data_IF_037773845668
#
_entry.id   IF_037773845668
#
_cell.length_a   1.000
_cell.length_b   1.000
_cell.length_c   1.000
_cell.angle_alpha   90.00
_cell.angle_beta   90.00
_cell.angle_gamma   90.00
#
_symmetry.space_group_name_H-M   'P 1'
#
loop_
_entity.id
_entity.type
_entity.pdbx_description
1 polymer ?
#
# COMPACT_ATOMS: atom_id res chain seq x y z
N UNK A 1 -14.65 -27.77 -47.51
CA UNK A 1 -13.11 -28.04 -47.02
C UNK A 1 -13.20 -27.54 -45.87
N UNK A 2 -14.39 -27.60 -44.91
CA UNK A 2 -14.83 -26.15 -43.79
C UNK A 2 -15.35 -27.65 -42.70
N UNK A 3 -15.41 -29.02 -42.91
CA UNK A 3 -15.51 -29.95 -41.54
C UNK A 3 -14.17 -30.25 -40.93
N UNK A 4 -13.17 -30.40 -41.37
CA UNK A 4 -12.50 -31.21 -40.75
C UNK A 4 -11.54 -30.02 -39.72
N UNK A 5 -11.69 -28.51 -39.43
CA UNK A 5 -10.75 -27.67 -38.81
C UNK A 5 -11.98 -27.66 -37.60
N UNK A 6 -13.57 -28.27 -37.74
CA UNK A 6 -14.55 -28.27 -36.12
C UNK A 6 -14.02 -29.60 -35.65
N UNK A 7 -13.81 -30.50 -36.45
CA UNK A 7 -13.65 -31.96 -35.91
C UNK A 7 -12.23 -31.59 -34.63
N UNK A 8 -11.08 -31.42 -35.38
CA UNK A 8 -9.78 -31.05 -34.95
C UNK A 8 -10.25 -30.16 -33.58
N UNK A 9 -10.65 -29.07 -33.75
CA UNK A 9 -10.65 -28.45 -31.92
C UNK A 9 -11.67 -29.41 -31.20
N UNK A 10 -13.04 -29.68 -31.37
CA UNK A 10 -13.45 -30.65 -30.78
C UNK A 10 -13.04 -31.96 -30.41
N UNK A 11 -12.33 -32.02 -31.02
CA UNK A 11 -11.40 -33.20 -30.41
C UNK A 11 -10.19 -32.95 -29.33
N UNK A 12 -9.23 -31.64 -29.46
CA UNK A 12 -8.75 -31.31 -28.59
C UNK A 12 -9.79 -30.99 -27.09
N UNK A 13 -10.76 -29.85 -27.19
CA UNK A 13 -11.51 -29.93 -25.91
C UNK A 13 -11.99 -30.66 -25.52
N UNK A 14 -12.51 -31.84 -26.03
CA UNK A 14 -12.72 -33.60 -25.65
C UNK A 14 -11.48 -34.07 -25.07
N UNK A 15 -10.26 -33.98 -25.61
CA UNK A 15 -9.02 -34.64 -24.89
C UNK A 15 -8.51 -33.87 -23.54
N UNK A 16 -8.57 -32.47 -23.75
CA UNK A 16 -8.45 -31.32 -22.51
C UNK A 16 -9.65 -31.89 -21.52
N UNK A 17 -10.89 -32.21 -21.60
CA UNK A 17 -11.74 -32.48 -20.52
C UNK A 17 -11.62 -33.90 -20.19
N UNK A 18 -11.25 -34.67 -20.93
CA UNK A 18 -11.30 -36.06 -20.67
C UNK A 18 -10.22 -36.08 -19.89
N UNK A 19 -8.51 -35.27 -20.31
CA UNK A 19 -7.58 -35.41 -19.38
C UNK A 19 -7.88 -34.58 -18.05
N UNK A 20 -8.65 -33.58 -17.59
CA UNK A 20 -9.24 -33.00 -16.51
C UNK A 20 -10.28 -33.89 -15.92
N UNK A 21 -11.16 -35.07 -16.18
CA UNK A 21 -11.69 -35.81 -15.69
C UNK A 21 -11.06 -37.08 -15.57
N UNK A 22 -9.75 -37.33 -15.87
CA UNK A 22 -9.52 -38.63 -16.22
C UNK A 22 -8.35 -38.10 -14.78
N UNK A 23 -7.57 -37.03 -14.44
CA UNK A 23 -7.18 -36.40 -13.42
C UNK A 23 -8.20 -36.12 -12.28
N UNK A 24 -8.91 -35.92 -12.51
CA UNK A 24 -9.85 -36.27 -11.06
C UNK A 24 -10.57 -37.90 -10.92
N UNK A 25 -10.72 -38.83 -11.71
CA UNK A 25 -10.63 -39.97 -11.39
C UNK A 25 -9.28 -41.34 -11.30
N UNK A 26 -7.94 -40.46 -11.37
CA UNK A 26 -6.55 -41.05 -11.18
C UNK A 26 -6.17 -40.52 -9.84
N UNK A 27 -6.96 -39.27 -9.42
CA UNK A 27 -6.79 -38.69 -8.45
C UNK A 27 -6.11 -39.80 -7.02
N UNK A 28 -4.65 -40.68 -6.44
CA UNK A 28 -4.94 -41.43 -5.74
C UNK A 28 -5.17 -41.05 -4.60
N UNK A 29 -6.12 -41.95 -3.24
CA UNK A 29 -6.51 -41.48 -2.54
C UNK A 29 -5.48 -41.59 -1.38
N UNK A 30 -4.05 -41.08 -1.58
CA UNK A 30 -2.81 -40.84 -0.63
C UNK A 30 -2.32 -39.57 -0.70
N UNK A 31 -1.94 -39.23 0.90
CA UNK A 31 -0.84 -37.80 0.85
C UNK A 31 -0.47 -37.40 -0.39
N UNK A 32 0.20 -37.96 -1.16
CA UNK A 32 1.38 -37.53 -2.27
C UNK A 32 0.62 -36.93 -3.24
N UNK A 33 -0.57 -37.98 -3.91
CA UNK A 33 -1.78 -37.48 -4.94
C UNK A 33 -1.88 -36.39 -4.82
N UNK A 34 -2.49 -35.64 -3.17
CA UNK A 34 -2.79 -34.31 -2.56
C UNK A 34 -1.77 -33.34 -2.64
N UNK A 35 -0.52 -33.82 -2.21
CA UNK A 35 0.57 -33.04 -2.25
C UNK A 35 1.19 -32.71 -3.46
N UNK A 36 0.93 -33.42 -4.92
CA UNK A 36 1.95 -32.93 -5.73
C UNK A 36 0.43 -32.29 -6.58
N UNK A 37 -0.96 -32.52 -6.14
CA UNK A 37 -1.87 -31.70 -6.78
C UNK A 37 -2.25 -30.02 -6.38
N UNK A 38 -1.42 -29.94 -4.89
CA UNK A 38 -1.54 -28.96 -4.61
C UNK A 38 -0.38 -27.78 -4.42
N UNK A 39 1.00 -28.26 -5.09
CA UNK A 39 1.71 -28.08 -5.43
C UNK A 39 1.66 -27.75 -6.64
N UNK A 40 1.07 -28.01 -7.70
CA UNK A 40 0.76 -27.87 -8.94
C UNK A 40 -0.44 -26.83 -9.35
N UNK A 41 -1.20 -26.71 -8.48
CA UNK A 41 -2.36 -25.38 -8.24
C UNK A 41 -1.79 -24.71 -7.88
N UNK A 42 -0.49 -24.60 -6.94
CA UNK A 42 0.47 -23.25 -7.06
C UNK A 42 1.08 -22.65 -8.04
N UNK A 43 1.48 -24.17 -8.75
CA UNK A 43 2.52 -23.50 -9.60
C UNK A 43 1.55 -23.03 -11.21
N UNK A 44 0.64 -22.74 -11.25
CA UNK A 44 0.02 -23.28 -12.34
C UNK A 44 -1.04 -21.07 -11.57
N UNK A 45 -0.65 -21.02 -10.58
CA UNK A 45 -1.58 -19.82 -10.06
C UNK A 45 -2.74 -19.95 -9.38
N UNK A 46 -3.40 -20.88 -9.37
CA UNK A 46 -4.55 -21.50 -8.92
C UNK A 46 -4.91 -21.42 -7.92
N UNK A 47 -4.86 -20.79 -6.31
CA UNK A 47 -5.19 -20.15 -5.14
C UNK A 47 -6.31 -20.55 -4.75
N UNK A 48 -7.44 -20.82 -5.40
CA UNK A 48 -8.53 -21.16 -4.95
C UNK A 48 -8.43 -22.66 -5.09
N UNK A 49 -7.90 -23.16 -6.01
CA UNK A 49 -7.71 -24.77 -6.03
C UNK A 49 -6.84 -25.13 -4.85
N UNK A 50 -6.22 -24.49 -4.36
CA UNK A 50 -4.67 -24.81 -3.29
C UNK A 50 -5.39 -24.51 -2.49
N UNK A 51 -6.16 -23.72 -2.33
CA UNK A 51 -6.57 -23.42 -0.76
C UNK A 51 -7.73 -24.25 -0.52
N UNK A 52 -8.97 -25.04 -1.99
CA UNK A 52 -9.41 -25.93 -1.46
C UNK A 52 -9.03 -27.30 -0.49
N UNK A 53 -7.67 -27.78 -1.02
CA UNK A 53 -6.67 -28.95 -0.57
C UNK A 53 -5.87 -28.40 0.98
N UNK A 54 -5.96 -27.46 1.16
CA UNK A 54 -5.31 -27.18 2.27
C UNK A 54 -6.36 -26.45 3.40
N UNK A 55 -7.52 -26.29 2.78
CA UNK A 55 -8.82 -25.72 3.83
C UNK A 55 -8.00 -24.65 4.43
N UNK A 56 -7.50 -23.80 3.71
CA UNK A 56 -7.20 -22.31 4.08
C UNK A 56 -8.46 -21.81 4.68
N UNK A 57 -8.28 -20.81 5.45
CA UNK A 57 -9.37 -20.08 5.88
C UNK A 57 -9.06 -18.24 4.77
N UNK A 58 -10.35 -17.75 4.85
CA UNK A 58 -10.33 -16.53 3.69
C UNK A 58 -9.57 -15.58 4.15
N UNK A 59 -9.68 -15.42 5.24
CA UNK A 59 -8.86 -14.25 6.07
C UNK A 59 -7.91 -13.45 5.51
N UNK A 60 -6.98 -14.35 4.61
CA UNK A 60 -6.06 -14.04 4.60
C UNK A 60 -5.91 -13.74 2.47
N UNK A 61 -6.13 -12.51 2.56
CA UNK A 61 -6.31 -11.48 1.26
C UNK A 61 -5.45 -11.25 0.31
N UNK A 62 -3.83 -12.06 0.46
CA UNK A 62 -3.01 -12.36 -0.50
C UNK A 62 -3.29 -14.06 -1.08
N UNK A 63 -3.83 -14.65 -0.36
CA UNK A 63 -3.89 -16.06 -0.85
C UNK A 63 -5.30 -16.23 -2.08
N UNK A 64 -5.19 -15.36 -2.75
CA UNK A 64 -6.01 -15.34 -4.26
C UNK A 64 -5.74 -15.54 -5.75
N UNK A 65 -6.82 -16.06 -6.24
CA UNK A 65 -6.24 -16.38 -7.50
C UNK A 65 -5.95 -14.85 -8.57
N UNK A 66 -6.11 -13.47 -7.62
CA UNK A 66 -6.09 -12.45 -8.40
C UNK A 66 -4.64 -11.95 -8.42
N UNK A 67 -3.96 -12.15 -7.15
CA UNK A 67 -3.21 -12.35 -6.37
C UNK A 67 -1.62 -13.04 -7.16
N UNK A 68 -2.11 -14.71 -6.84
CA UNK A 68 -1.60 -15.07 -7.63
C UNK A 68 -0.90 -15.57 -9.17
N UNK A 69 -2.44 -15.13 -9.94
CA UNK A 69 -2.27 -14.99 -11.14
C UNK A 69 -1.01 -13.99 -11.90
N UNK A 70 -0.87 -13.08 -11.06
CA UNK A 70 -0.16 -11.60 -11.55
C UNK A 70 1.76 -11.54 -10.65
N UNK A 71 1.58 -13.07 -9.90
CA UNK A 71 2.77 -13.46 -9.29
C UNK A 71 3.65 -14.17 -10.50
N UNK A 72 5.10 -14.25 -10.47
CA UNK A 72 6.00 -15.30 -11.19
C UNK A 72 5.78 -16.63 -10.52
N UNK A 73 5.44 -17.62 -11.19
CA UNK A 73 4.98 -18.85 -10.21
C UNK A 73 6.21 -19.42 -9.99
N UNK A 74 5.98 -20.54 -9.34
CA UNK A 74 7.09 -21.86 -9.12
C UNK A 74 7.21 -22.37 -10.40
N UNK A 75 8.01 -23.19 -10.74
CA UNK A 75 8.75 -23.83 -11.94
C UNK A 75 9.04 -24.96 -11.60
N UNK A 76 8.83 -26.19 -12.52
CA UNK A 76 9.65 -27.65 -12.20
C UNK A 76 9.04 -28.42 -10.58
N UNK A 77 7.48 -28.20 -10.42
CA UNK A 77 7.12 -28.82 -9.19
C UNK A 77 7.86 -30.36 -9.55
N UNK A 78 8.37 -30.56 -8.04
CA UNK A 78 8.31 -32.05 -8.04
C UNK A 78 8.16 -32.29 -6.27
N UNK A 79 7.28 -33.69 -6.28
CA UNK A 79 7.21 -34.59 -4.63
C UNK A 79 8.27 -35.23 -5.23
N UNK A 80 9.45 -35.36 -4.33
CA UNK A 80 10.64 -35.65 -3.97
C UNK A 80 10.64 -36.97 -2.98
N UNK A 81 10.15 -36.81 -2.11
CA UNK A 81 10.04 -37.98 -1.01
C UNK A 81 8.79 -37.70 -0.20
N UNK A 82 8.20 -38.85 0.19
CA UNK A 82 7.08 -39.00 1.52
C UNK A 82 8.03 -39.37 2.46
N UNK A 83 8.08 -38.51 3.58
CA UNK A 83 8.46 -38.90 4.87
C UNK A 83 8.09 -39.86 5.86
N UNK A 84 8.67 -40.18 6.98
CA UNK A 84 8.18 -40.97 7.85
C UNK A 84 6.57 -40.29 8.18
N UNK A 85 5.55 -41.23 8.13
CA UNK A 85 4.52 -40.91 8.44
C UNK A 85 4.28 -40.89 10.03
N UNK A 86 3.97 -39.71 10.49
CA UNK A 86 3.73 -39.40 12.38
C UNK A 86 2.62 -39.77 12.86
N UNK A 87 1.36 -40.70 12.21
CA UNK A 87 0.35 -41.54 12.34
C UNK A 87 0.21 -41.82 11.08
N UNK A 88 -1.76 -42.96 11.07
CA UNK A 88 -2.25 -42.86 9.87
C UNK A 88 -2.62 -42.27 9.30
N UNK A 89 -2.84 -40.57 9.89
CA UNK A 89 -3.62 -39.83 9.64
C UNK A 89 -2.26 -38.54 9.42
N UNK A 90 -1.58 -38.96 9.79
CA UNK A 90 -0.40 -37.54 9.40
C UNK A 90 0.87 -37.71 8.82
N UNK A 91 1.16 -37.35 7.77
CA UNK A 91 2.56 -37.59 7.14
C UNK A 91 2.99 -35.91 6.71
N UNK A 92 4.05 -36.20 6.30
CA UNK A 92 4.84 -35.13 5.40
C UNK A 92 5.24 -35.65 4.54
N UNK A 93 5.40 -34.78 3.22
CA UNK A 93 6.15 -34.71 2.19
C UNK A 93 7.07 -33.76 1.97
N UNK A 94 8.53 -33.98 1.58
CA UNK A 94 9.49 -33.10 0.97
C UNK A 94 9.48 -32.85 -0.58
N UNK A 95 9.05 -31.19 -0.78
CA UNK A 95 9.08 -30.83 -2.17
C UNK A 95 10.02 -30.32 -2.86
N UNK A 96 10.15 -29.90 -4.17
CA UNK A 96 11.22 -29.00 -4.54
C UNK A 96 10.73 -28.39 -5.79
N UNK A 97 11.06 -27.01 -5.91
CA UNK A 97 10.46 -26.21 -6.59
C UNK A 97 11.64 -25.33 -7.51
N UNK A 98 11.60 -24.47 -8.41
CA UNK A 98 12.00 -23.67 -9.05
C UNK A 98 11.41 -22.28 -8.63
N UNK A 99 12.21 -21.13 -8.07
CA UNK A 99 11.64 -19.57 -8.52
C UNK A 99 12.61 -18.82 -8.43
N UNK A 100 12.50 -18.09 -9.70
CA UNK A 100 13.45 -16.71 -10.05
C UNK A 100 14.94 -17.35 -10.29
N UNK A 101 14.73 -18.79 -11.09
CA UNK A 101 16.29 -19.44 -11.04
C UNK A 101 16.87 -20.01 -10.18
N UNK A 102 16.52 -20.20 -8.84
CA UNK A 102 16.83 -20.54 -7.64
C UNK A 102 15.95 -21.75 -7.33
N UNK A 103 16.63 -22.96 -6.83
CA UNK A 103 16.12 -24.40 -6.14
C UNK A 103 15.49 -24.20 -5.04
N UNK A 104 14.27 -24.43 -4.56
CA UNK A 104 13.64 -24.16 -2.95
C UNK A 104 13.10 -25.77 -2.94
N UNK A 105 13.69 -25.95 -1.93
CA UNK A 105 13.15 -27.08 -0.96
C UNK A 105 12.39 -26.84 0.24
N UNK A 106 11.12 -28.13 0.24
CA UNK A 106 10.29 -27.64 1.68
C UNK A 106 9.72 -28.67 1.88
N UNK A 107 8.42 -28.76 2.75
CA UNK A 107 7.97 -29.74 3.32
C UNK A 107 6.27 -29.30 3.73
N UNK A 108 5.62 -29.94 3.00
CA UNK A 108 4.62 -30.03 2.86
C UNK A 108 3.73 -31.16 4.11
N UNK A 109 3.34 -30.47 5.33
CA UNK A 109 2.69 -31.49 6.15
C UNK A 109 0.86 -31.98 5.90
N UNK A 110 0.72 -33.03 5.84
CA UNK A 110 -0.66 -33.38 5.24
C UNK A 110 -1.12 -34.40 6.82
N UNK A 111 -2.71 -33.83 6.86
CA UNK A 111 -3.60 -34.35 7.97
C UNK A 111 -4.52 -35.25 7.20
N UNK A 112 -5.14 -36.22 7.50
CA UNK A 112 -6.32 -36.73 7.59
C UNK A 112 -7.60 -36.71 8.30
N UNK A 113 -8.65 -36.82 7.61
CA UNK A 113 -9.95 -36.71 8.38
C UNK A 113 -11.42 -37.78 7.63
N UNK A 114 -12.06 -37.67 7.98
CA UNK A 114 -13.96 -38.22 6.93
C UNK A 114 -13.92 -37.62 5.97
N UNK A 115 -13.32 -36.78 5.20
CA UNK A 115 -13.56 -36.24 4.59
C UNK A 115 -11.84 -36.70 3.09
N UNK A 116 -11.09 -36.96 3.85
CA UNK A 116 -9.83 -37.79 3.29
C UNK A 116 -8.49 -36.79 3.66
N UNK A 117 -7.86 -36.76 2.76
CA UNK A 117 -6.63 -36.14 3.19
C UNK A 117 -6.53 -34.25 2.60
N UNK A 118 -5.94 -33.88 3.58
CA UNK A 118 -5.64 -32.28 3.30
C UNK A 118 -4.64 -31.68 4.03
N UNK A 119 -3.90 -30.50 3.40
CA UNK A 119 -2.75 -29.40 3.08
C UNK A 119 -3.23 -29.30 4.33
N UNK A 120 -2.37 -29.34 5.65
CA UNK A 120 -2.46 -28.52 6.93
C UNK A 120 -1.67 -27.79 7.40
N UNK A 121 -0.15 -27.94 6.57
CA UNK A 121 0.80 -26.86 6.46
C UNK A 121 1.69 -26.68 5.66
N UNK A 122 2.14 -25.85 5.18
CA UNK A 122 3.35 -25.85 4.00
C UNK A 122 3.29 -24.54 2.53
N UNK A 123 4.04 -24.25 2.30
CA UNK A 123 4.37 -23.23 1.30
C UNK A 123 3.01 -21.78 1.02
N UNK A 124 2.84 -21.77 2.46
CA UNK A 124 2.07 -20.19 2.59
C UNK A 124 3.48 -19.86 3.57
N UNK A 125 3.76 -18.34 3.03
CA UNK A 125 4.97 -17.78 4.09
C UNK A 125 4.74 -16.57 4.10
N UNK A 126 4.70 -15.77 5.87
CA UNK A 126 4.41 -14.67 6.29
C UNK A 126 5.26 -13.98 5.53
N UNK A 127 4.88 -12.85 5.03
CA UNK A 127 5.25 -11.34 4.46
C UNK A 127 6.53 -10.89 5.23
N UNK A 128 7.65 -9.88 4.96
CA UNK A 128 7.64 -9.31 5.88
C UNK A 128 7.09 -7.98 6.80
N UNK A 129 7.65 -7.81 8.02
CA UNK A 129 6.70 -6.71 8.57
C UNK A 129 6.91 -5.49 7.98
N UNK A 130 6.02 -4.93 8.34
CA UNK A 130 6.11 -3.47 7.38
C UNK A 130 6.04 -2.08 8.81
N UNK A 131 7.11 -1.84 8.98
CA UNK A 131 7.34 -0.80 9.65
C UNK A 131 6.28 0.50 9.54
N UNK A 132 5.85 1.39 10.72
CA UNK A 132 4.96 2.05 11.12
C UNK A 132 5.41 3.53 10.39
N UNK A 133 7.07 3.27 10.10
CA UNK A 133 7.45 4.64 9.83
C UNK A 133 7.47 4.41 7.88
N UNK A 134 7.11 3.98 7.53
CA UNK A 134 6.29 3.86 5.97
C UNK A 134 5.37 3.33 5.72
N UNK A 135 4.24 4.04 4.46
CA UNK A 135 2.70 4.53 4.68
C UNK A 135 2.54 2.79 4.02
N UNK A 136 3.55 1.88 3.87
CA UNK A 136 2.59 0.82 3.48
C UNK A 136 3.27 0.39 1.78
N UNK A 137 2.30 -0.76 1.04
CA UNK A 137 2.63 -1.03 0.03
C UNK A 137 1.70 -1.87 -0.89
N UNK A 138 1.26 -2.10 -2.02
CA UNK A 138 0.29 -3.10 -2.65
C UNK A 138 0.85 -3.96 -3.27
N UNK A 139 0.21 -5.20 -3.43
CA UNK A 139 0.88 -6.49 -4.14
C UNK A 139 -0.40 -5.93 -5.24
N UNK A 140 0.68 -6.32 -6.64
CA UNK A 140 -0.66 -6.67 -7.68
C UNK A 140 -1.71 -7.77 -8.01
N UNK A 141 -3.00 -7.25 -7.86
CA UNK A 141 -4.01 -8.17 -7.41
C UNK A 141 -4.45 -8.21 -6.24
N UNK A 142 -4.39 -7.84 -5.09
CA UNK A 142 -4.64 -7.76 -3.55
C UNK A 142 -5.26 -6.60 -4.00
N UNK A 143 -6.35 -6.42 -3.43
CA UNK A 143 -7.53 -5.48 -3.06
C UNK A 143 -7.41 -4.52 -1.91
N UNK A 144 -6.49 -5.22 -0.64
CA UNK A 144 -5.88 -3.75 0.16
C UNK A 144 -4.57 -3.63 0.10
N UNK A 145 -4.02 -2.32 0.44
CA UNK A 145 -2.52 -2.06 0.84
C UNK A 145 -2.31 -2.51 2.01
N UNK A 146 -1.10 -2.87 2.63
CA UNK A 146 -0.22 -3.87 3.30
C UNK A 146 0.42 -2.85 4.05
N UNK A 147 -0.12 -2.56 5.43
CA UNK A 147 0.54 -1.23 6.31
C UNK A 147 0.82 -2.29 8.03
N UNK A 148 1.86 -1.02 8.53
CA UNK A 148 1.90 -1.85 9.60
C UNK A 148 0.95 -2.58 11.08
N UNK A 149 0.11 -2.23 10.29
CA UNK A 149 -1.28 -2.65 10.99
C UNK A 149 -1.60 -4.64 10.57
N UNK A 150 -1.11 -4.70 9.55
CA UNK A 150 -1.37 -5.81 8.85
C UNK A 150 -0.35 -6.94 9.45
N UNK A 151 -0.41 -7.66 10.41
CA UNK A 151 0.69 -8.30 11.18
C UNK A 151 1.22 -9.73 10.62
N UNK A 152 0.10 -10.36 10.13
CA UNK A 152 0.06 -12.21 9.39
C UNK A 152 0.02 -12.29 8.45
N UNK A 153 0.13 -11.14 7.01
CA UNK A 153 -0.19 -11.27 5.78
C UNK A 153 0.93 -12.45 5.44
N UNK A 154 -0.02 -13.41 5.07
CA UNK A 154 1.08 -14.25 4.20
C UNK A 154 0.81 -15.31 2.70
N UNK A 155 1.66 -15.25 1.59
CA UNK A 155 1.28 -15.29 0.12
C UNK A 155 2.12 -16.90 0.11
N UNK A 156 1.36 -17.59 -0.85
CA UNK A 156 1.56 -18.20 -1.91
C UNK A 156 3.79 -18.17 -2.19
N UNK A 157 4.38 -18.90 -2.68
CA UNK A 157 5.60 -18.87 -2.77
C UNK A 157 5.57 -18.45 -4.32
N UNK A 158 6.12 -17.44 -4.87
CA UNK A 158 6.05 -16.71 -5.85
C UNK A 158 6.98 -15.47 -6.08
N UNK A 159 7.11 -14.67 -6.88
CA UNK A 159 7.79 -13.21 -7.40
C UNK A 159 6.50 -12.06 -7.38
N UNK A 160 6.40 -11.17 -6.75
CA UNK A 160 5.46 -10.10 -6.62
C UNK A 160 5.43 -9.07 -6.80
N UNK A 161 4.77 -8.36 -8.02
CA UNK A 161 5.44 -7.07 -8.08
C UNK A 161 4.63 -5.78 -7.09
N UNK A 162 5.19 -5.11 -6.42
CA UNK A 162 4.94 -4.42 -5.13
C UNK A 162 4.76 -2.73 -6.14
N UNK A 163 3.85 -2.25 -5.26
CA UNK A 163 2.80 -1.02 -6.08
C UNK A 163 3.13 0.37 -4.78
N UNK A 164 3.08 0.97 -5.47
CA UNK A 164 2.50 2.50 -3.75
C UNK A 164 1.27 2.57 -3.30
N UNK A 165 1.65 2.97 -1.86
CA UNK A 165 0.52 2.32 -0.92
C UNK A 165 -1.35 3.12 -1.19
N UNK A 166 -0.67 3.72 -2.19
CA UNK A 166 -1.96 4.67 -2.42
C UNK A 166 -1.70 6.03 -3.91
N UNK A 167 -2.19 6.94 -4.52
CA UNK A 167 -2.06 7.88 -5.26
C UNK A 167 -1.26 9.09 -5.24
N UNK A 168 -1.08 9.01 -3.20
CA UNK A 168 -0.31 9.88 -2.81
C UNK A 168 1.15 10.23 -2.91
N UNK A 169 2.09 8.65 -2.96
CA UNK A 169 3.27 8.39 -3.01
C UNK A 169 3.69 7.77 -4.55
N UNK A 170 4.55 8.48 -4.73
CA UNK A 170 5.03 7.47 -5.79
C UNK A 170 6.26 6.54 -5.78
N UNK A 171 6.18 5.09 -5.91
CA UNK A 171 7.45 4.35 -5.40
C UNK A 171 8.61 4.24 -6.59
N UNK A 172 9.78 4.28 -6.24
CA UNK A 172 10.51 4.32 -7.20
C UNK A 172 10.96 3.00 -7.72
N UNK A 173 11.17 2.95 -8.87
CA UNK A 173 11.35 1.73 -9.43
C UNK A 173 10.48 0.88 -9.66
N UNK A 174 10.40 -0.55 -9.58
CA UNK A 174 9.63 -1.38 -9.81
C UNK A 174 9.89 -2.79 -8.84
N UNK A 175 9.86 -2.51 -7.37
CA UNK A 175 10.62 -3.67 -6.48
C UNK A 175 9.91 -4.99 -6.70
N UNK A 176 10.59 -6.19 -6.21
CA UNK A 176 9.54 -7.28 -6.09
C UNK A 176 9.53 -8.41 -5.13
N UNK A 177 8.75 -8.35 -4.07
CA UNK A 177 8.72 -9.42 -3.37
C UNK A 177 9.26 -10.90 -3.86
N UNK A 178 10.23 -11.67 -3.72
CA UNK A 178 10.20 -13.11 -3.42
C UNK A 178 9.75 -13.72 -1.93
N UNK A 179 8.82 -14.26 -2.29
CA UNK A 179 8.34 -15.27 -1.45
C UNK A 179 8.88 -16.69 -1.66
N UNK A 180 9.37 -17.48 -0.24
CA UNK A 180 9.58 -19.00 -0.44
C UNK A 180 10.35 -19.49 0.50
N UNK A 181 11.10 -20.12 1.04
CA UNK A 181 11.41 -21.20 1.99
C UNK A 181 12.66 -20.36 2.04
N UNK A 182 12.46 -19.77 3.37
CA UNK A 182 14.19 -19.35 3.71
C UNK A 182 14.22 -18.17 3.11
N UNK A 183 13.49 -17.52 2.43
CA UNK A 183 13.23 -15.63 2.26
C UNK A 183 12.82 -14.71 3.17
N UNK A 184 13.84 -14.31 4.11
CA UNK A 184 13.36 -13.40 4.71
C UNK A 184 14.08 -11.97 4.37
N UNK A 185 13.66 -11.31 3.49
CA UNK A 185 14.33 -10.05 3.22
C UNK A 185 13.77 -8.40 3.57
N UNK A 186 14.49 -7.53 4.22
CA UNK A 186 14.14 -6.75 4.69
C UNK A 186 13.77 -5.84 2.73
N UNK A 187 12.19 -5.66 3.34
CA UNK A 187 11.54 -4.57 2.81
C UNK A 187 12.22 -3.38 2.26
N UNK A 188 13.22 -2.86 1.57
CA UNK A 188 13.65 -1.38 1.60
C UNK A 188 12.24 -0.87 0.40
N UNK A 189 11.55 -0.05 0.80
CA UNK A 189 10.64 1.25 -0.16
C UNK A 189 10.91 2.11 0.05
N UNK A 190 11.56 2.69 -1.26
CA UNK A 190 11.51 3.84 -1.43
C UNK A 190 10.50 4.73 -2.09
N UNK A 191 9.86 5.59 -0.84
CA UNK A 191 8.33 6.14 -1.36
C UNK A 191 8.50 7.71 -0.83
N UNK A 192 8.60 8.43 -2.39
CA UNK A 192 8.62 10.00 -2.20
C UNK A 192 7.11 10.31 -2.55
N UNK A 193 6.81 11.95 -1.74
CA UNK A 193 5.43 12.13 -2.26
C UNK A 193 5.24 12.50 -3.76
N UNK A 194 3.98 11.87 -4.07
CA UNK A 194 3.54 12.57 -5.63
C UNK A 194 3.38 13.84 -5.80
N UNK A 195 2.91 14.15 -7.04
CA UNK A 195 2.47 15.46 -7.69
C UNK A 195 0.82 15.78 -6.60
N UNK A 196 -0.10 14.67 -6.47
CA UNK A 196 -1.32 14.50 -5.91
C UNK A 196 -1.30 14.66 -4.53
N UNK A 197 -0.19 14.31 -3.74
CA UNK A 197 0.12 14.67 -2.41
C UNK A 197 0.23 16.01 -2.26
N UNK A 198 0.99 16.75 -2.81
CA UNK A 198 1.94 18.23 -2.57
C UNK A 198 0.49 19.17 -3.14
N UNK A 199 -0.12 18.96 -4.16
CA UNK A 199 -1.60 19.14 -4.38
C UNK A 199 -2.47 19.04 -3.66
N UNK A 200 -2.73 18.36 -2.48
CA UNK A 200 -3.98 18.17 -1.50
C UNK A 200 -3.19 18.95 -0.09
N UNK A 201 -2.18 18.94 0.27
CA UNK A 201 -1.29 20.25 0.86
C UNK A 201 -1.43 21.10 0.62
N UNK A 202 -1.18 21.71 -0.61
CA UNK A 202 -1.25 23.19 -1.19
C UNK A 202 -2.92 23.62 -0.93
N UNK A 203 -3.98 23.25 -1.00
CA UNK A 203 -5.12 22.92 -0.90
C UNK A 203 -5.53 23.18 0.13
N UNK A 204 -5.41 22.48 1.44
CA UNK A 204 -5.18 22.74 2.82
C UNK A 204 -4.21 24.08 3.35
N UNK A 205 -3.28 24.79 3.16
CA UNK A 205 -2.29 25.51 3.25
C UNK A 205 -3.22 26.48 2.62
N UNK A 206 -3.67 26.71 1.57
CA UNK A 206 -4.63 28.27 0.80
C UNK A 206 -5.79 28.25 1.65
N UNK A 207 -6.22 27.03 1.93
CA UNK A 207 -7.48 27.13 2.41
C UNK A 207 -7.37 27.72 3.69
N UNK A 208 -6.33 27.52 4.73
CA UNK A 208 -6.05 27.81 6.07
C UNK A 208 -5.54 29.08 6.09
N UNK A 209 -5.01 29.57 5.00
CA UNK A 209 -4.11 31.38 4.98
C UNK A 209 -5.49 32.17 4.09
N UNK A 210 -6.42 31.57 3.28
CA UNK A 210 -8.10 32.39 3.18
C UNK A 210 -8.33 32.58 4.37
N UNK A 211 -8.55 31.46 5.22
CA UNK A 211 -9.36 32.00 6.71
C UNK A 211 -8.73 33.03 7.23
N UNK A 212 -7.53 32.80 7.58
CA UNK A 212 -6.87 34.17 8.19
C UNK A 212 -6.86 35.45 7.85
N UNK A 213 -6.95 35.51 6.39
CA UNK A 213 -7.52 36.52 5.51
C UNK A 213 -8.73 37.35 6.07
N UNK A 214 -9.13 36.48 6.58
CA UNK A 214 -10.96 36.45 6.76
C UNK A 214 -11.30 36.88 8.55
N UNK A 215 -10.08 36.90 9.46
CA UNK A 215 -10.00 37.93 10.64
C UNK A 215 -10.03 39.29 10.67
N UNK A 216 -10.32 39.63 11.71
CA UNK A 216 -10.83 41.40 11.47
C UNK A 216 -9.86 41.94 12.89
N UNK A 217 -9.25 40.80 13.23
CA UNK A 217 -8.41 41.73 14.83
C UNK A 217 -6.85 41.26 14.02
N UNK A 218 -6.00 42.76 14.40
CA UNK A 218 -4.68 42.32 14.22
C UNK A 218 -3.86 41.03 14.72
N UNK A 219 -4.06 40.81 16.05
CA UNK A 219 -3.64 39.71 16.60
C UNK A 219 -4.60 38.42 16.13
N UNK A 220 -5.54 38.54 15.72
CA UNK A 220 -5.93 37.32 15.73
C UNK A 220 -5.73 36.64 14.32
N UNK A 221 -5.19 37.66 13.46
CA UNK A 221 -4.69 37.99 11.97
C UNK A 221 -3.09 37.34 12.34
N UNK A 222 -2.34 37.36 12.91
CA UNK A 222 -0.34 37.34 13.60
C UNK A 222 -0.72 35.76 13.96
N UNK A 223 -1.92 35.80 15.10
CA UNK A 223 -2.14 34.34 15.96
C UNK A 223 -2.33 33.14 14.84
N UNK A 224 -3.11 33.34 13.89
CA UNK A 224 -3.50 32.68 12.70
C UNK A 224 -2.42 32.33 11.63
N UNK A 225 -1.22 32.95 11.67
CA UNK A 225 -0.10 32.82 10.82
C UNK A 225 0.29 34.04 9.63
N UNK A 226 -0.56 34.63 9.54
CA UNK A 226 0.03 35.94 8.72
C UNK A 226 1.07 37.09 9.68
N UNK A 227 1.78 37.33 9.69
CA UNK A 227 2.87 38.53 10.38
C UNK A 227 2.75 39.70 9.15
N UNK A 228 1.77 40.40 9.91
CA UNK A 228 2.24 41.88 9.50
C UNK A 228 2.90 42.78 9.87
N UNK A 229 3.02 43.96 9.26
CA UNK A 229 4.32 44.92 9.61
C UNK A 229 3.47 45.40 10.43
N UNK A 230 4.26 46.00 11.28
CA UNK A 230 3.56 47.01 12.63
C UNK A 230 2.85 47.95 12.26
N UNK A 231 1.99 48.37 12.84
CA UNK A 231 1.59 50.13 12.73
C UNK A 231 2.38 50.75 13.10
N UNK A 232 2.60 52.25 12.03
CA UNK A 232 3.20 53.42 12.67
C UNK A 232 2.10 54.49 13.34
N UNK A 233 1.11 54.34 12.58
CA UNK A 233 0.59 55.35 13.10
C UNK A 233 -0.50 55.36 13.89
N UNK A 234 -1.41 54.46 14.33
CA UNK A 234 -2.07 53.69 15.25
C UNK A 234 -1.81 52.33 16.27
N UNK A 235 -2.67 52.61 16.95
CA UNK A 235 -2.79 51.29 17.87
C UNK A 235 -2.82 49.81 17.17
N UNK A 236 -2.54 48.51 17.18
CA UNK A 236 -3.07 47.37 16.65
C UNK A 236 -4.41 47.15 17.16
N UNK A 237 -4.02 47.40 18.61
CA UNK A 237 -5.63 46.81 19.66
C UNK A 237 -6.33 47.83 19.46
N UNK A 238 -7.36 47.31 19.00
CA UNK A 238 -8.75 47.98 18.76
C UNK A 238 -9.21 48.50 17.27
N UNK A 239 -8.15 48.27 16.71
CA UNK A 239 -8.25 48.95 15.20
C UNK A 239 -8.28 47.31 14.51
N UNK A 240 -9.18 47.66 13.10
CA UNK A 240 -10.11 46.42 12.72
C UNK A 240 -8.66 46.20 10.98
N UNK A 241 -8.87 45.27 10.49
CA UNK A 241 -7.97 44.76 9.79
C UNK A 241 -8.61 44.15 8.60
N UNK A 242 -8.47 44.41 7.29
CA UNK A 242 -8.77 43.84 6.23
C UNK A 242 -7.57 43.34 5.12
N UNK A 243 -7.71 41.72 5.14
CA UNK A 243 -6.52 41.42 4.69
C UNK A 243 -6.95 40.75 3.30
N UNK A 244 -5.43 41.04 2.78
CA UNK A 244 -5.83 40.66 0.96
C UNK A 244 -4.58 39.82 0.80
N UNK A 245 -4.86 38.39 0.02
CA UNK A 245 -3.77 37.80 -0.16
C UNK A 245 -3.01 37.99 -1.41
N UNK A 246 -2.11 37.55 -1.44
CA UNK A 246 -1.53 38.31 -2.66
C UNK A 246 -0.93 37.07 -3.77
N UNK A 247 0.01 36.36 -2.67
CA UNK A 247 0.30 35.02 -3.29
C UNK A 247 0.32 34.37 -1.90
N UNK A 248 -0.37 33.13 -2.15
CA UNK A 248 -0.39 31.87 -0.96
C UNK A 248 1.10 31.55 -1.08
N UNK A 249 1.25 30.62 0.05
CA UNK A 249 2.43 30.12 0.38
C UNK A 249 2.59 28.92 -0.19
N UNK A 250 3.73 28.26 -1.16
CA UNK A 250 4.39 27.32 -1.38
C UNK A 250 4.45 26.70 -0.81
N UNK A 251 3.98 25.20 -1.27
CA UNK A 251 4.52 23.59 -0.71
C UNK A 251 5.63 23.09 -1.20
N UNK A 252 6.75 22.91 -0.81
CA UNK A 252 7.87 22.20 -0.88
C UNK A 252 8.05 21.01 -0.15
N UNK A 253 8.53 19.68 -1.16
CA UNK A 253 9.18 18.88 -0.37
C UNK A 253 10.51 19.04 0.23
N UNK A 254 10.80 18.96 1.87
CA UNK A 254 11.87 19.12 2.33
C UNK A 254 13.01 18.19 1.74
N UNK A 255 14.39 18.62 1.96
CA UNK A 255 15.35 17.71 2.26
C UNK A 255 15.35 15.64 3.02
N UNK A 256 15.46 14.54 2.52
CA UNK A 256 15.38 13.53 2.82
C UNK A 256 15.80 13.61 4.81
N UNK A 257 16.11 14.18 5.05
CA UNK A 257 16.67 14.32 6.45
C UNK A 257 15.76 14.89 7.88
N UNK A 258 15.02 15.80 7.03
CA UNK A 258 14.23 16.52 7.55
C UNK A 258 12.96 16.11 8.50
N UNK A 259 13.01 16.19 9.68
CA UNK A 259 11.51 15.68 10.74
C UNK A 259 10.31 15.73 10.17
N UNK A 260 10.35 17.06 9.43
CA UNK A 260 8.93 17.62 8.27
C UNK A 260 9.47 17.27 6.58
N UNK A 261 8.75 16.25 6.53
CA UNK A 261 8.76 16.44 5.17
C UNK A 261 8.60 16.97 4.25
N UNK A 262 7.72 18.37 4.71
CA UNK A 262 7.40 19.53 3.66
C UNK A 262 7.90 20.92 4.45
N UNK A 263 8.18 21.93 3.42
CA UNK A 263 8.15 22.98 3.58
C UNK A 263 7.04 23.84 3.59
N UNK A 264 6.64 24.90 4.21
CA UNK A 264 5.77 25.87 3.69
C UNK A 264 6.70 27.32 3.50
N UNK A 265 6.70 27.68 1.70
CA UNK A 265 7.78 28.75 1.39
C UNK A 265 6.91 29.87 2.18
N UNK A 266 7.29 31.11 1.18
CA UNK A 266 6.79 32.87 1.30
C UNK A 266 5.84 32.50 0.90
N UNK A 267 4.72 33.74 1.33
CA UNK A 267 3.50 33.82 0.73
C UNK A 267 3.47 35.36 1.56
N UNK A 268 3.14 36.70 0.01
CA UNK A 268 2.70 37.98 0.31
C UNK A 268 1.49 38.29 0.71
N UNK A 269 1.38 39.09 1.56
CA UNK A 269 -0.23 39.95 1.85
C UNK A 269 -0.43 41.56 1.49
N UNK A 270 -1.24 41.45 1.60
CA UNK A 270 -1.42 43.54 1.97
C UNK A 270 -2.63 43.72 2.81
N UNK A 271 -2.63 44.31 3.26
CA UNK A 271 -3.35 44.55 4.90
C UNK A 271 -3.41 46.38 5.07
N UNK A 272 -5.02 46.73 5.14
CA UNK A 272 -5.63 47.81 5.78
C UNK A 272 -6.56 47.87 6.83
N UNK A 273 -5.64 48.87 7.55
CA UNK A 273 -5.72 48.89 8.97
C UNK A 273 -6.56 49.92 9.18
N UNK A 274 -7.85 49.86 9.95
CA UNK A 274 -8.67 50.84 10.19
C UNK A 274 -8.83 51.22 11.74
N UNK A 275 -8.83 52.59 12.25
CA UNK A 275 -8.87 52.90 13.29
C UNK A 275 -9.19 54.27 13.83
N UNK A 276 -8.52 54.61 14.84
CA UNK A 276 -7.84 56.15 15.41
C UNK A 276 -6.87 55.80 16.33
N UNK A 277 -6.20 56.88 15.25
CA UNK A 277 -4.84 57.46 15.37
C UNK A 277 -4.52 57.47 16.75
N UNK A 278 -3.10 57.88 17.50
CA UNK A 278 -2.73 57.86 18.83
C UNK A 278 -3.19 59.29 19.73
N UNK A 279 -3.78 60.26 18.97
CA UNK A 279 -4.64 61.55 19.40
C UNK A 279 -6.08 61.03 19.19
N UNK A 280 -6.57 59.74 18.83
CA UNK A 280 -8.15 59.64 18.66
C UNK A 280 -9.09 59.67 17.74
N UNK A 281 -8.43 60.80 16.30
CA UNK A 281 -8.45 60.92 15.01
C UNK A 281 -9.16 59.65 14.46
N UNK A 282 -10.13 58.99 13.76
CA UNK A 282 -10.15 58.32 12.30
C UNK A 282 -8.90 58.07 11.68
N UNK A 283 -8.47 56.87 11.29
CA UNK A 283 -7.30 56.59 11.05
C UNK A 283 -6.94 55.39 9.57
N UNK A 284 -6.45 55.55 8.62
CA UNK A 284 -6.18 54.17 8.00
C UNK A 284 -4.83 54.13 7.21
N UNK A 285 -4.37 52.57 7.36
CA UNK A 285 -2.91 52.96 7.47
C UNK A 285 -3.10 51.34 6.19
N UNK A 286 -2.02 50.89 5.29
CA UNK A 286 -1.61 49.79 4.43
C UNK A 286 -0.64 49.39 5.16
N UNK A 287 -0.27 48.17 5.51
CA UNK A 287 0.54 47.27 5.84
C UNK A 287 0.78 46.13 4.92
N UNK A 288 2.09 46.01 4.78
CA UNK A 288 2.61 44.55 4.07
C UNK A 288 2.76 43.22 5.31
N UNK A 289 2.43 42.24 4.54
CA UNK A 289 2.18 40.84 5.40
C UNK A 289 3.18 39.80 4.91
N UNK A 290 3.84 38.75 5.13
CA UNK A 290 4.06 37.17 4.94
C UNK A 290 3.53 36.29 5.41
N UNK A 291 3.93 35.52 5.09
CA UNK A 291 3.67 33.62 5.90
C UNK A 291 4.72 34.01 7.46
N UNK A 292 3.83 33.81 8.28
CA UNK A 292 4.56 33.83 9.62
C UNK A 292 5.03 32.44 10.00
N UNK A 293 5.97 32.46 10.84
CA UNK A 293 6.50 30.20 11.47
C UNK A 293 4.81 30.14 11.93
N UNK A 294 4.81 29.17 11.36
CA UNK A 294 4.12 28.13 11.29
C UNK A 294 4.35 26.97 10.79
N UNK A 295 4.08 26.06 11.97
CA UNK A 295 4.83 25.00 11.64
C UNK A 295 3.42 23.69 11.36
N UNK A 296 3.55 23.30 10.79
CA UNK A 296 2.30 22.24 10.21
C UNK A 296 2.86 20.63 9.92
N UNK A 297 2.37 20.07 10.70
CA UNK A 297 2.17 18.18 11.04
C UNK A 297 1.48 17.64 9.68
N UNK A 298 2.07 16.79 9.06
CA UNK A 298 1.39 16.76 7.86
C UNK A 298 1.25 15.01 7.60
N UNK A 299 0.07 14.42 7.64
CA UNK A 299 -0.06 12.97 7.80
C UNK A 299 -1.12 12.91 6.71
N UNK A 300 -0.77 10.99 6.58
CA UNK A 300 -1.93 10.43 5.49
C UNK A 300 -2.41 9.51 6.04
N UNK A 301 -4.15 9.49 6.84
CA UNK A 301 -5.03 8.69 7.33
C UNK A 301 -5.89 8.39 6.54
N UNK A 302 -6.57 7.11 6.51
CA UNK A 302 -7.44 6.46 5.52
C UNK A 302 -7.54 7.11 3.84
N UNK A 303 -6.30 7.23 3.56
CA UNK A 303 -6.25 7.92 2.21
C UNK A 303 -6.51 9.49 2.04
N UNK A 304 -6.61 9.96 3.54
CA UNK A 304 -6.91 11.13 2.83
C UNK A 304 -5.17 12.40 4.04
N UNK A 305 -4.76 12.67 3.13
CA UNK A 305 -3.84 14.14 3.45
C UNK A 305 -4.62 14.96 4.77
N UNK A 306 -4.01 14.63 5.54
CA UNK A 306 -4.65 16.07 6.87
C UNK A 306 -3.30 16.75 7.37
N UNK A 307 -3.55 18.36 7.37
CA UNK A 307 -2.41 19.17 7.61
C UNK A 307 -3.05 19.71 8.68
N UNK A 308 -1.99 19.74 9.90
CA UNK A 308 -2.52 20.19 11.19
C UNK A 308 -1.76 21.34 11.43
N UNK A 309 -2.12 22.65 11.50
CA UNK A 309 -1.04 23.90 11.81
C UNK A 309 -1.04 24.08 13.77
N UNK A 310 0.28 24.28 13.58
CA UNK A 310 0.78 24.57 15.61
C UNK A 310 1.15 25.84 15.11
#
# INVERSE_FOLDING_TARGET
>A
MWWVIGGAVALVVVIIVAIVLFISLLGGNGAKSVAEEYLHDIAKGDASAANKLARADSSDFLLTDAVLAKAKHISDPAVTRTLSSRSSDQTQVSVAYKLAGKTYRDTIELDKDDKGWYVSRGLVYQLPYVSSSIAGFTVDGAKQTITSDDSEVSAYPGVYSLGAPNKYYDLAGSPTLTVAAGSYADLKLDLTPSAAYIAEVQKQVDAHYAECATKTAYYDVEDCGIDLSFPSNMPASGSTVAVTVVESPKVEVGDSDSYYQFKIGDGSFTAVLTGSDYRGNPATENLTGRAGYISADISVKDDKVVVTFN
#
